data_IF_766171023332
#
_entry.id   IF_766171023332
#
_cell.length_a   1.000
_cell.length_b   1.000
_cell.length_c   1.000
_cell.angle_alpha   90.00
_cell.angle_beta   90.00
_cell.angle_gamma   90.00
#
_symmetry.space_group_name_H-M   'P 1'
#
loop_
_entity.id
_entity.type
_entity.pdbx_description
1 polymer ?
#
# COMPACT_ATOMS: atom_id res chain seq x y z
N UNK A 1 -12.59 -35.74 -23.39
CA UNK A 1 -11.99 -34.50 -23.73
C UNK A 1 -12.28 -33.37 -22.43
N UNK A 2 -11.85 -33.79 -21.28
CA UNK A 2 -12.14 -32.88 -20.04
C UNK A 2 -11.56 -31.51 -20.23
N UNK A 3 -12.59 -30.64 -20.61
CA UNK A 3 -12.90 -29.21 -20.44
C UNK A 3 -12.73 -28.83 -18.77
N UNK A 4 -10.91 -28.28 -18.91
CA UNK A 4 -10.52 -27.57 -17.96
C UNK A 4 -11.35 -26.74 -17.66
N UNK A 5 -12.74 -26.22 -16.95
CA UNK A 5 -13.25 -25.09 -16.58
C UNK A 5 -12.11 -24.85 -15.55
N UNK A 6 -11.58 -23.45 -15.75
CA UNK A 6 -10.33 -22.18 -15.31
C UNK A 6 -11.44 -22.12 -13.83
N UNK A 7 -10.86 -22.84 -12.75
CA UNK A 7 -12.09 -22.04 -11.24
C UNK A 7 -11.20 -20.56 -11.93
N UNK A 8 -12.70 -19.39 -11.20
CA UNK A 8 -12.23 -18.27 -11.05
C UNK A 8 -11.58 -18.21 -9.82
N UNK A 9 -10.16 -17.30 -10.43
CA UNK A 9 -8.81 -17.32 -9.72
C UNK A 9 -9.45 -16.41 -8.80
N UNK A 10 -9.54 -16.31 -7.32
CA UNK A 10 -9.82 -15.68 -6.40
C UNK A 10 -8.75 -14.07 -6.76
N UNK A 11 -9.89 -13.11 -6.28
CA UNK A 11 -9.51 -11.30 -6.81
C UNK A 11 -9.75 -11.21 -5.55
N UNK A 12 -9.07 -10.20 -5.33
CA UNK A 12 -9.43 -8.99 -4.15
C UNK A 12 -9.51 -7.69 -4.26
N UNK A 13 -10.12 -7.23 -3.34
CA UNK A 13 -10.13 -5.36 -3.31
C UNK A 13 -8.96 -5.03 -2.23
N UNK A 14 -7.59 -3.80 -2.48
CA UNK A 14 -7.37 -3.67 -1.85
C UNK A 14 -6.86 -1.92 -1.59
N UNK A 15 -7.52 -1.83 -0.65
CA UNK A 15 -7.52 0.02 -0.53
C UNK A 15 -6.26 0.51 0.28
N UNK A 16 -5.44 1.40 -0.63
CA UNK A 16 -4.82 2.07 -0.40
C UNK A 16 -4.58 3.11 -0.10
N UNK A 17 -3.56 4.15 0.24
CA UNK A 17 -3.97 5.82 0.69
C UNK A 17 -1.94 6.45 1.02
N UNK A 18 -1.50 5.39 0.48
CA UNK A 18 -0.02 6.42 0.71
C UNK A 18 0.64 6.35 -0.75
N UNK A 19 1.88 5.64 -0.59
CA UNK A 19 2.63 5.04 -1.83
C UNK A 19 2.53 4.83 -2.47
N UNK A 20 1.46 3.94 -2.78
CA UNK A 20 0.80 2.28 -3.70
C UNK A 20 -0.88 3.29 -4.07
N UNK A 21 -0.82 4.59 -3.70
CA UNK A 21 -1.40 5.37 -4.49
C UNK A 21 -0.85 5.81 -5.78
N UNK A 22 0.37 5.71 -6.09
CA UNK A 22 0.82 5.89 -7.33
C UNK A 22 0.96 5.01 -8.22
N UNK A 23 0.76 5.15 -9.52
CA UNK A 23 0.73 3.64 -10.56
C UNK A 23 1.98 3.03 -10.77
N UNK A 24 2.95 4.27 -11.28
CA UNK A 24 4.56 3.82 -11.18
C UNK A 24 4.92 2.97 -9.97
N UNK A 25 4.59 2.79 -8.99
CA UNK A 25 4.96 2.32 -7.78
C UNK A 25 4.89 0.82 -8.17
N UNK A 26 3.16 0.90 -8.19
CA UNK A 26 2.26 -0.34 -8.61
C UNK A 26 2.64 -1.25 -9.53
N UNK A 27 3.09 -0.62 -10.48
CA UNK A 27 3.68 -1.25 -11.91
C UNK A 27 5.03 -2.00 -11.74
N UNK A 28 5.38 -1.03 -10.72
CA UNK A 28 6.88 -2.02 -10.63
C UNK A 28 6.68 -3.12 -9.61
N UNK A 29 5.49 -3.21 -8.36
CA UNK A 29 5.59 -4.55 -7.91
C UNK A 29 4.65 -5.20 -8.28
N UNK A 30 3.75 -5.00 -9.07
CA UNK A 30 2.54 -5.82 -9.33
C UNK A 30 3.08 -6.29 -11.11
N UNK A 31 3.96 -5.77 -11.60
CA UNK A 31 4.30 -5.90 -13.18
C UNK A 31 3.01 -5.51 -13.97
N UNK A 32 2.10 -4.60 -13.98
CA UNK A 32 0.92 -4.39 -13.98
C UNK A 32 0.43 -2.74 -13.55
N UNK A 33 -0.72 -2.17 -13.77
CA UNK A 33 -1.76 -1.31 -12.52
C UNK A 33 -2.99 -1.83 -13.24
N UNK A 34 -3.34 -2.31 -11.63
CA UNK A 34 -4.84 -2.91 -11.48
C UNK A 34 -5.82 -1.92 -11.74
N UNK A 35 -6.69 -1.86 -12.31
CA UNK A 35 -7.80 -1.28 -12.05
C UNK A 35 -8.20 -0.57 -11.06
N UNK A 36 -8.32 0.74 -10.77
CA UNK A 36 -8.85 1.41 -9.31
C UNK A 36 -10.25 2.44 -9.48
N UNK A 37 -10.43 2.59 -8.35
CA UNK A 37 -11.62 3.77 -8.07
C UNK A 37 -11.33 4.50 -6.61
N UNK A 38 -11.57 5.42 -7.17
CA UNK A 38 -11.49 6.57 -5.95
C UNK A 38 -12.24 6.58 -4.70
N UNK A 39 -11.64 6.58 -3.59
CA UNK A 39 -12.54 5.61 -2.11
C UNK A 39 -12.02 6.54 -0.94
N UNK A 40 -13.01 5.94 -0.02
CA UNK A 40 -13.20 6.96 1.33
C UNK A 40 -12.91 6.23 2.54
N UNK A 41 -11.74 5.70 3.55
CA UNK A 41 -12.23 4.77 4.65
C UNK A 41 -12.71 6.16 5.62
N UNK A 42 -13.80 5.93 6.48
CA UNK A 42 -14.37 6.35 7.50
C UNK A 42 -13.38 5.77 8.42
N UNK A 43 -13.74 6.38 10.23
CA UNK A 43 -12.74 6.02 11.25
C UNK A 43 -11.53 5.79 11.51
N UNK A 44 -10.62 6.20 10.33
CA UNK A 44 -9.10 6.45 10.37
C UNK A 44 -9.08 7.61 9.91
N UNK A 45 -7.41 8.01 10.61
CA UNK A 45 -6.42 9.07 10.18
C UNK A 45 -5.37 9.21 9.65
N UNK A 46 -5.01 9.24 8.56
CA UNK A 46 -3.72 9.13 8.17
C UNK A 46 -2.39 10.27 8.27
N UNK A 47 -1.05 9.51 8.93
CA UNK A 47 -0.30 10.07 9.85
C UNK A 47 0.98 10.33 8.80
N UNK A 48 1.97 11.16 9.08
CA UNK A 48 3.35 10.88 8.43
C UNK A 48 4.11 10.12 9.43
N UNK A 49 5.53 9.89 9.49
CA UNK A 49 6.07 9.03 10.39
C UNK A 49 7.53 9.67 10.13
N UNK A 50 7.95 9.80 11.43
CA UNK A 50 9.58 10.38 11.34
C UNK A 50 10.81 9.90 10.80
N UNK A 51 11.63 10.07 10.02
CA UNK A 51 12.71 9.93 9.11
C UNK A 51 11.75 8.49 8.10
N UNK A 52 10.27 8.76 7.83
CA UNK A 52 10.10 7.80 6.63
C UNK A 52 9.15 8.54 5.64
N UNK A 53 9.26 8.04 4.29
CA UNK A 53 8.36 9.24 3.75
C UNK A 53 6.98 8.33 3.06
N UNK A 54 6.77 7.46 4.09
CA UNK A 54 5.44 7.01 3.59
C UNK A 54 4.65 6.74 4.91
N UNK A 55 2.96 6.84 4.60
CA UNK A 55 2.30 7.23 5.53
C UNK A 55 1.70 5.89 6.68
N UNK A 56 1.76 6.03 7.79
CA UNK A 56 0.58 5.30 8.53
C UNK A 56 -0.59 5.49 8.71
N UNK A 57 -1.95 4.81 8.79
CA UNK A 57 -3.12 4.63 9.01
C UNK A 57 -3.52 4.24 10.84
N UNK A 58 -4.07 4.85 11.38
CA UNK A 58 -4.68 4.77 12.83
C UNK A 58 -6.32 4.51 13.00
N UNK A 59 -6.73 3.54 13.74
CA UNK A 59 -8.45 4.17 13.87
C UNK A 59 -8.29 5.73 14.65
N UNK A 60 -9.09 6.55 13.71
CA UNK A 60 -9.57 7.75 14.60
C UNK A 60 -10.84 8.08 14.47
N UNK A 61 -11.41 8.36 15.27
CA UNK A 61 -12.91 8.37 15.24
C UNK A 61 -13.26 10.30 14.46
N UNK A 62 -14.30 10.24 13.67
CA UNK A 62 -14.75 11.70 12.88
C UNK A 62 -13.96 11.92 12.17
N UNK A 63 -12.87 10.97 11.86
CA UNK A 63 -11.71 11.17 10.94
C UNK A 63 -11.83 10.25 9.70
N UNK A 64 -11.33 10.51 8.50
CA UNK A 64 -11.32 10.24 6.84
C UNK A 64 -9.93 9.66 6.47
N UNK A 65 -9.98 9.16 5.73
CA UNK A 65 -9.28 8.85 4.94
C UNK A 65 -9.41 8.76 3.38
N UNK A 66 -8.83 9.56 2.72
CA UNK A 66 -8.60 9.69 1.20
C UNK A 66 -7.69 9.03 0.48
N UNK A 67 -8.26 7.98 -0.63
CA UNK A 67 -7.22 7.02 -1.02
C UNK A 67 -8.37 6.30 -2.40
N UNK A 68 -7.55 4.96 -3.08
CA UNK A 68 -7.83 4.49 -4.28
C UNK A 68 -8.09 2.58 -3.58
N UNK A 69 -9.32 1.91 -4.39
CA UNK A 69 -9.32 1.30 -4.37
C UNK A 69 -8.72 0.24 -5.61
N UNK A 70 -7.86 -0.76 -4.90
CA UNK A 70 -7.32 -1.58 -6.55
C UNK A 70 -7.87 -2.65 -6.00
N UNK A 71 -8.36 -3.08 -7.51
CA UNK A 71 -9.64 -4.36 -7.93
C UNK A 71 -8.50 -5.17 -8.25
N UNK A 72 -9.05 -6.68 -8.62
CA UNK A 72 -8.67 -7.49 -9.12
C UNK A 72 -7.36 -8.05 -9.09
N UNK A 73 -6.78 -7.85 -7.50
CA UNK A 73 -5.60 -8.44 -6.99
C UNK A 73 -5.56 -9.97 -6.80
N UNK A 74 -4.73 -10.73 -7.21
CA UNK A 74 -4.61 -11.72 -7.42
C UNK A 74 -3.73 -12.54 -5.82
N UNK A 75 -4.32 -13.50 -5.50
CA UNK A 75 -3.85 -13.81 -3.77
C UNK A 75 -2.17 -14.17 -4.00
N UNK A 76 -1.16 -14.32 -5.66
CA UNK A 76 0.36 -14.17 -6.02
C UNK A 76 0.42 -12.67 -5.46
N UNK A 77 -0.32 -11.41 -6.13
CA UNK A 77 0.17 -10.09 -6.32
C UNK A 77 -0.27 -9.56 -4.45
N UNK A 78 -1.09 -10.19 -3.79
CA UNK A 78 -1.56 -10.16 -2.29
C UNK A 78 -0.17 -10.57 -1.57
N UNK A 79 0.15 -11.18 -1.74
CA UNK A 79 1.33 -11.75 -1.18
C UNK A 79 2.80 -10.71 -1.30
N UNK A 80 2.96 -10.28 -2.54
CA UNK A 80 3.56 -9.00 -3.23
C UNK A 80 3.79 -7.86 -1.97
N UNK A 81 2.47 -7.34 -2.40
CA UNK A 81 2.13 -6.45 -1.65
C UNK A 81 2.16 -6.50 0.22
N UNK A 82 1.94 -7.77 0.83
CA UNK A 82 2.54 -8.01 2.15
C UNK A 82 3.73 -7.97 2.70
N UNK A 83 4.37 -8.84 1.76
CA UNK A 83 6.20 -8.84 1.76
C UNK A 83 6.38 -7.41 1.51
N UNK A 84 5.97 -6.24 0.64
CA UNK A 84 6.51 -4.71 0.45
C UNK A 84 5.73 -4.25 2.13
N UNK A 85 4.81 -4.04 2.55
CA UNK A 85 4.57 -3.56 3.04
C UNK A 85 4.91 -3.81 4.58
N UNK A 86 5.64 -5.21 5.04
CA UNK A 86 6.63 -5.45 5.81
C UNK A 86 5.29 -5.87 7.55
N UNK A 87 6.95 -6.67 8.01
CA UNK A 87 6.06 -6.19 9.91
C UNK A 87 5.30 -5.25 10.12
N UNK A 88 5.76 -3.88 9.78
CA UNK A 88 5.25 -2.71 10.22
C UNK A 88 3.99 -2.81 10.60
N UNK A 89 3.01 -3.25 9.62
CA UNK A 89 1.58 -3.05 9.28
C UNK A 89 0.79 -3.93 9.03
N UNK A 90 -0.58 -4.79 9.66
CA UNK A 90 -1.14 -5.36 9.42
C UNK A 90 -1.78 -5.35 8.31
N UNK A 91 -2.42 -6.42 7.40
CA UNK A 91 -3.25 -6.54 6.79
C UNK A 91 -4.75 -6.70 7.42
N UNK A 92 -5.67 -5.67 7.57
CA UNK A 92 -6.91 -5.88 8.12
C UNK A 92 -8.26 -5.61 7.17
N UNK A 93 -9.26 -6.30 7.17
CA UNK A 93 -10.36 -5.89 5.94
C UNK A 93 -11.05 -4.80 7.13
N UNK A 94 -11.22 -3.77 5.82
CA UNK A 94 -12.01 -2.66 6.18
C UNK A 94 -13.21 -2.24 5.44
N UNK A 95 -14.64 -2.10 5.28
CA UNK A 95 -15.26 -1.23 4.76
C UNK A 95 -15.09 0.17 4.19
N UNK A 96 -15.46 0.55 2.91
CA UNK A 96 -14.36 1.62 2.22
C UNK A 96 -15.80 2.49 1.37
N UNK A 97 -16.33 3.36 1.13
CA UNK A 97 -17.07 4.12 0.57
C UNK A 97 -16.31 4.51 -1.03
N UNK A 98 -16.91 3.67 -2.25
CA UNK A 98 -16.22 4.29 -3.24
C UNK A 98 -16.61 5.59 -3.85
N UNK A 99 -15.77 6.61 -4.56
CA UNK A 99 -16.81 8.04 -4.39
C UNK A 99 -17.42 8.10 -6.30
N UNK A 100 -16.33 7.26 -7.01
CA UNK A 100 -17.13 7.36 -8.59
C UNK A 100 -18.55 6.62 -8.93
N UNK A 101 -18.78 5.39 -7.66
CA UNK A 101 -20.29 4.55 -7.97
C UNK A 101 -21.16 4.57 -6.78
N UNK A 102 -20.62 5.34 -5.86
CA UNK A 102 -21.10 5.50 -4.56
C UNK A 102 -21.59 4.39 -4.03
N UNK A 103 -20.69 3.30 -4.10
CA UNK A 103 -20.98 1.82 -3.49
C UNK A 103 -20.01 1.76 -1.84
N UNK A 104 -20.38 1.02 -1.15
CA UNK A 104 -19.95 0.24 0.01
C UNK A 104 -18.86 -0.92 -0.45
N UNK A 105 -18.16 -1.00 -0.59
CA UNK A 105 -17.06 -2.87 -0.41
C UNK A 105 -16.11 -2.62 0.72
N UNK A 106 -16.20 -4.07 0.73
CA UNK A 106 -15.31 -4.96 1.82
C UNK A 106 -13.47 -4.72 1.22
N UNK A 107 -12.73 -4.44 1.71
CA UNK A 107 -11.30 -4.10 0.90
C UNK A 107 -10.52 -4.61 1.91
N UNK A 108 -8.71 -5.20 1.61
CA UNK A 108 -7.98 -4.88 2.54
C UNK A 108 -7.41 -4.11 2.29
N UNK A 109 -6.75 -3.28 3.52
CA UNK A 109 -5.80 -2.37 3.68
C UNK A 109 -4.74 -2.72 4.68
N UNK A 110 -3.50 -2.19 4.50
CA UNK A 110 -2.31 -2.35 5.64
C UNK A 110 -2.80 -0.79 6.73
N UNK A 111 -2.85 -1.93 7.81
CA UNK A 111 -2.58 -0.75 9.34
C UNK A 111 -1.37 -0.70 9.81
N UNK A 112 -1.24 0.64 10.63
CA UNK A 112 -0.10 0.69 11.00
C UNK A 112 0.00 -0.24 12.13
N UNK A 113 0.82 -1.50 12.54
CA UNK A 113 1.02 -2.08 14.17
C UNK A 113 1.30 -1.47 15.05
N UNK A 114 2.01 -1.07 15.59
CA UNK A 114 2.28 0.24 16.47
C UNK A 114 1.70 1.23 16.51
N UNK A 115 0.40 0.79 17.05
CA UNK A 115 -0.75 2.11 18.01
C UNK A 115 0.06 3.14 18.78
N UNK A 116 1.26 2.93 19.67
CA UNK A 116 1.41 3.81 20.18
C UNK A 116 3.36 4.78 19.54
N UNK A 117 3.07 4.66 18.45
CA UNK A 117 4.58 5.14 17.87
C UNK A 117 4.66 6.62 18.07
N UNK A 118 5.52 6.97 18.94
CA UNK A 118 5.87 8.37 19.30
C UNK A 118 6.49 9.20 17.67
N UNK A 119 6.63 8.40 16.77
CA UNK A 119 7.24 9.06 16.01
C UNK A 119 5.81 9.13 14.44
N UNK A 120 4.45 9.10 15.12
CA UNK A 120 3.31 9.57 14.36
C UNK A 120 3.34 10.99 14.33
N UNK A 121 3.31 11.87 13.71
CA UNK A 121 2.95 13.07 13.70
C UNK A 121 2.07 13.70 12.06
N UNK A 122 0.96 14.30 12.77
CA UNK A 122 0.56 15.49 11.41
C UNK A 122 -0.13 14.62 10.55
N UNK A 123 -0.53 15.61 9.46
CA UNK A 123 -1.26 14.73 8.69
C UNK A 123 -0.21 14.28 7.38
N UNK A 124 -0.63 12.99 6.84
CA UNK A 124 0.86 12.93 5.28
C UNK A 124 -0.09 13.51 3.70
N UNK A 125 0.69 14.50 3.04
CA UNK A 125 -0.36 14.60 2.00
C UNK A 125 0.52 14.13 0.84
N UNK A 126 -0.27 13.65 -0.03
CA UNK A 126 -0.02 12.59 -0.94
C UNK A 126 0.46 13.87 -2.45
N UNK A 127 0.35 14.99 -2.50
CA UNK A 127 0.65 15.52 -3.93
C UNK A 127 1.59 15.97 -3.40
N UNK A 128 2.55 16.67 -1.76
CA UNK A 128 3.59 16.72 -1.65
C UNK A 128 4.75 15.70 -1.70
N UNK A 129 4.33 14.61 -1.33
CA UNK A 129 4.87 13.26 -1.41
C UNK A 129 5.40 13.00 -2.90
N UNK A 130 4.32 12.83 -3.42
CA UNK A 130 4.82 12.73 -5.31
C UNK A 130 5.56 13.75 -6.09
N UNK A 131 5.27 15.20 -5.59
CA UNK A 131 6.26 15.64 -5.91
C UNK A 131 8.41 16.07 -5.16
N UNK A 132 8.09 15.48 -3.87
CA UNK A 132 9.07 15.42 -3.00
C UNK A 132 9.65 14.40 -3.55
N UNK A 133 8.82 13.20 -2.94
CA UNK A 133 9.56 11.61 -2.97
C UNK A 133 9.79 11.00 -3.78
N UNK A 134 8.70 10.77 -4.89
CA UNK A 134 7.82 9.79 -5.54
C UNK A 134 9.21 9.07 -6.22
N UNK A 135 10.39 9.57 -6.92
CA UNK A 135 11.34 9.33 -8.05
C UNK A 135 12.22 8.25 -6.94
N UNK A 136 12.39 8.87 -5.91
CA UNK A 136 13.30 7.95 -5.11
C UNK A 136 12.97 6.55 -4.39
N UNK A 137 11.59 6.72 -3.94
CA UNK A 137 10.88 6.07 -3.59
C UNK A 137 10.63 4.71 -4.79
N UNK A 138 10.77 5.10 -5.76
CA UNK A 138 10.22 4.36 -7.10
C UNK A 138 11.73 3.82 -7.43
N UNK A 139 12.64 4.09 -7.57
CA UNK A 139 14.06 4.05 -7.59
C UNK A 139 14.44 2.53 -6.51
N UNK A 140 14.33 3.17 -5.00
CA UNK A 140 13.74 2.09 -3.93
C UNK A 140 13.03 0.96 -3.97
N UNK A 141 11.63 1.17 -4.72
CA UNK A 141 11.09 0.16 -5.18
C UNK A 141 11.62 -1.17 -6.26
N UNK A 142 12.15 -0.45 -6.94
CA UNK A 142 12.92 -1.46 -8.15
C UNK A 142 13.60 -1.95 -7.95
N UNK A 143 14.72 -1.68 -6.99
CA UNK A 143 15.77 -2.16 -6.03
C UNK A 143 15.17 -3.33 -5.20
N UNK A 144 14.62 -2.91 -4.69
CA UNK A 144 13.78 -4.47 -3.45
C UNK A 144 13.45 -5.16 -4.17
N UNK A 145 12.44 -5.25 -5.76
CA UNK A 145 11.68 -5.59 -6.28
C UNK A 145 13.20 -7.03 -7.21
N UNK A 146 14.07 -6.43 -7.21
CA UNK A 146 15.84 -7.44 -7.83
C UNK A 146 16.18 -7.75 -6.84
N UNK A 147 15.74 -7.63 -5.53
CA UNK A 147 16.50 -8.37 -4.08
C UNK A 147 15.07 -9.27 -4.19
N UNK A 148 14.50 -9.09 -4.54
CA UNK A 148 13.27 -10.49 -3.97
C UNK A 148 13.44 -11.03 -5.06
N UNK A 149 14.05 -11.05 -6.54
CA UNK A 149 14.11 -12.16 -7.22
C UNK A 149 15.32 -13.04 -6.36
N UNK A 150 16.07 -13.03 -5.82
CA UNK A 150 17.13 -13.19 -5.09
C UNK A 150 17.41 -14.01 -4.03
N UNK A 151 18.29 -15.21 -3.73
CA UNK A 151 17.77 -16.06 -2.80
C UNK A 151 17.85 -15.57 -1.34
N UNK A 152 18.43 -14.29 -0.91
CA UNK A 152 18.87 -13.33 0.58
C UNK A 152 18.49 -12.46 0.20
N UNK A 153 17.28 -12.13 0.55
CA UNK A 153 16.34 -10.80 0.41
C UNK A 153 16.60 -10.27 1.79
N UNK A 154 16.81 -8.58 1.68
CA UNK A 154 16.39 -8.05 2.66
C UNK A 154 15.04 -7.85 2.84
N UNK A 155 14.87 -7.28 3.94
CA UNK A 155 13.44 -6.71 4.10
C UNK A 155 13.33 -4.73 3.39
N UNK A 156 11.63 -4.83 2.85
CA UNK A 156 11.72 -3.28 2.67
C UNK A 156 12.65 -2.01 3.29
N UNK A 157 12.30 -2.30 4.86
CA UNK A 157 12.83 -1.63 5.64
C UNK A 157 13.77 -1.58 5.74
N UNK A 158 14.89 -2.31 5.46
CA UNK A 158 16.26 -2.41 5.65
C UNK A 158 17.02 -1.96 3.94
N UNK A 159 16.18 -1.88 3.14
CA UNK A 159 16.60 -0.96 1.79
C UNK A 159 16.06 0.16 1.75
N UNK A 160 15.40 0.59 2.78
CA UNK A 160 15.29 1.63 2.81
C UNK A 160 16.07 3.00 3.60
N UNK A 161 16.38 2.07 4.76
CA UNK A 161 17.45 2.36 5.57
C UNK A 161 18.56 2.55 5.09
N UNK A 162 19.31 1.67 3.92
CA UNK A 162 20.28 1.82 3.19
C UNK A 162 20.31 2.78 2.48
N UNK A 163 18.93 2.96 1.87
CA UNK A 163 18.84 3.80 0.34
C UNK A 163 19.01 5.71 0.85
N UNK A 164 18.26 5.52 2.38
CA UNK A 164 17.94 6.92 2.42
C UNK A 164 18.82 7.77 4.18
N UNK A 165 19.61 6.16 4.61
CA UNK A 165 21.01 7.19 6.01
C UNK A 165 22.18 7.11 5.05
N UNK A 166 22.35 7.20 3.95
CA UNK A 166 22.92 7.39 3.55
C UNK A 166 23.90 9.08 2.87
N UNK A 167 22.61 9.27 3.02
CA UNK A 167 22.53 11.24 2.70
C UNK A 167 22.82 12.22 4.09
#
# INVERSE_FOLDING_TARGET
>A
MGSSALSPQKVHSVFVYGSLMADDVVQVLLKRVPTSSPAILNAYHRFSIKGRVYPAILPAENKKVTGKVLQGITDSELVVLDEFEDVEYKRSTVEVFLTDNLEMLLAYTYVWENKDDSNLYGEWDFEEWSRLHKNDFLAMTKGFMEELEQPESKTRVATYESYFQEG
#
